data_IF_889635670474
#
_entry.id   IF_889635670474
#
_cell.length_a   1.000
_cell.length_b   1.000
_cell.length_c   1.000
_cell.angle_alpha   90.00
_cell.angle_beta   90.00
_cell.angle_gamma   90.00
#
_symmetry.space_group_name_H-M   'P 1'
#
loop_
_entity.id
_entity.type
_entity.pdbx_description
1 polymer ?
#
# COMPACT_ATOMS: atom_id res chain seq x y z
N UNK A 1 -9.46 10.30 17.69
CA UNK A 1 -10.04 11.15 16.72
C UNK A 1 -8.65 11.05 15.40
N UNK A 2 -7.55 11.61 15.44
CA UNK A 2 -6.55 11.82 14.27
C UNK A 2 -6.87 10.42 13.36
N UNK A 3 -6.43 9.61 13.58
CA UNK A 3 -6.13 8.19 12.84
C UNK A 3 -7.41 8.05 11.55
N UNK A 4 -8.63 8.33 12.15
CA UNK A 4 -9.88 8.35 10.93
C UNK A 4 -9.94 8.81 10.05
N UNK A 5 -9.09 10.42 10.11
CA UNK A 5 -9.18 11.43 9.51
C UNK A 5 -8.09 11.17 8.06
N UNK A 6 -7.11 10.64 9.03
CA UNK A 6 -6.36 9.86 7.84
C UNK A 6 -6.57 8.98 6.94
N UNK A 7 -7.47 8.32 7.29
CA UNK A 7 -7.42 7.01 6.80
C UNK A 7 -8.50 7.27 5.62
N UNK A 8 -9.67 8.48 6.33
CA UNK A 8 -10.45 8.88 5.14
C UNK A 8 -9.79 9.46 4.07
N UNK A 9 -9.32 10.68 4.44
CA UNK A 9 -8.01 11.64 3.33
C UNK A 9 -7.60 10.61 2.36
N UNK A 10 -6.88 9.44 2.62
CA UNK A 10 -6.52 8.64 2.11
C UNK A 10 -7.33 7.69 1.18
N UNK A 11 -8.11 7.59 1.78
CA UNK A 11 -9.39 6.69 0.55
C UNK A 11 -9.42 7.11 -0.26
N UNK A 12 -10.03 8.83 -0.09
CA UNK A 12 -10.28 9.52 -1.08
C UNK A 12 -9.45 9.47 -1.76
N UNK A 13 -8.02 10.31 -1.49
CA UNK A 13 -7.12 10.56 -2.44
C UNK A 13 -7.21 8.92 -3.52
N UNK A 14 -6.64 7.96 -2.88
CA UNK A 14 -6.48 6.75 -3.62
C UNK A 14 -7.71 6.43 -4.74
N UNK A 15 -9.06 6.47 -4.21
CA UNK A 15 -10.54 6.59 -5.41
C UNK A 15 -9.78 7.64 -6.87
N UNK A 16 -9.46 8.89 -6.31
CA UNK A 16 -9.56 9.83 -7.37
C UNK A 16 -8.17 9.18 -8.30
N UNK A 17 -7.04 9.16 -7.72
CA UNK A 17 -5.63 8.98 -8.39
C UNK A 17 -5.18 7.68 -8.84
N UNK A 18 -5.50 6.77 -8.42
CA UNK A 18 -5.01 5.22 -7.33
C UNK A 18 -5.03 4.99 -9.00
N UNK A 19 -6.13 4.70 -10.05
CA UNK A 19 -6.00 4.16 -11.34
C UNK A 19 -5.13 4.70 -11.91
N UNK A 20 -5.05 5.98 -12.29
CA UNK A 20 -3.88 6.88 -12.74
C UNK A 20 -2.47 6.59 -12.66
N UNK A 21 -1.93 6.16 -11.34
CA UNK A 21 -0.82 5.68 -10.77
C UNK A 21 -0.80 3.79 -11.08
N UNK A 22 -2.06 3.62 -11.30
CA UNK A 22 -1.58 2.07 -11.39
C UNK A 22 -1.78 1.28 -9.93
N UNK A 23 -1.59 1.41 -9.36
CA UNK A 23 -2.32 0.88 -8.04
C UNK A 23 -3.35 0.41 -7.49
N UNK A 24 -2.63 -1.01 -7.29
CA UNK A 24 -4.03 -2.01 -7.45
C UNK A 24 -4.73 -2.17 -6.06
N UNK A 25 -3.72 -2.08 -4.96
CA UNK A 25 -4.42 -2.14 -3.50
C UNK A 25 -3.15 -1.04 -2.49
N UNK A 26 -3.69 -0.07 -1.68
CA UNK A 26 -2.96 0.03 -0.74
C UNK A 26 -3.30 -0.58 0.91
N UNK A 27 -2.25 -0.71 1.56
CA UNK A 27 -2.42 -0.96 3.10
C UNK A 27 -1.33 0.54 3.83
N UNK A 28 -2.62 0.98 4.88
CA UNK A 28 -1.73 1.62 5.78
C UNK A 28 -1.79 1.33 7.00
N UNK A 29 -0.71 0.97 7.75
CA UNK A 29 0.25 0.12 9.26
C UNK A 29 0.92 1.24 9.76
N UNK A 30 0.71 0.56 11.10
CA UNK A 30 1.96 1.45 11.74
C UNK A 30 2.92 0.78 11.80
N UNK A 31 4.50 1.56 10.95
CA UNK A 31 5.54 1.32 11.52
C UNK A 31 6.10 0.71 12.65
N UNK A 32 6.69 -0.77 13.03
CA UNK A 32 6.95 -1.73 13.38
C UNK A 32 9.10 -0.99 14.32
N UNK A 33 9.38 -0.13 13.11
CA UNK A 33 10.68 0.43 13.17
C UNK A 33 10.57 1.87 13.55
N UNK A 34 9.76 2.82 13.04
CA UNK A 34 9.21 4.09 13.81
C UNK A 34 8.03 4.47 13.98
N UNK A 35 7.89 5.85 14.80
CA UNK A 35 6.58 6.09 14.93
C UNK A 35 5.92 6.51 13.80
N UNK A 36 6.29 6.30 12.72
CA UNK A 36 5.39 7.15 11.66
C UNK A 36 4.26 5.96 11.59
N UNK A 37 3.42 6.30 10.61
CA UNK A 37 2.32 5.55 9.71
C UNK A 37 3.16 5.46 8.63
N UNK A 38 2.91 3.80 8.02
CA UNK A 38 3.24 3.53 6.62
C UNK A 38 2.20 3.32 5.70
N UNK A 39 2.25 3.45 4.60
CA UNK A 39 1.31 3.56 3.59
C UNK A 39 2.05 2.57 2.15
N UNK A 40 1.66 1.31 2.66
CA UNK A 40 2.08 0.41 1.01
C UNK A 40 1.66 -0.03 0.30
N UNK A 41 2.40 0.79 -0.97
CA UNK A 41 1.47 0.81 -2.61
C UNK A 41 1.76 -0.81 -3.34
N UNK A 42 0.70 -1.20 -3.82
CA UNK A 42 0.90 -2.27 -4.36
C UNK A 42 0.74 -2.25 -5.91
N UNK A 43 1.39 -1.90 -6.83
CA UNK A 43 0.63 -1.53 -7.76
C UNK A 43 0.23 -2.85 -9.03
N UNK A 44 -0.74 -2.83 -9.95
CA UNK A 44 -1.39 -3.64 -10.94
C UNK A 44 0.04 -4.01 -11.73
N UNK A 45 0.64 -5.45 -12.13
CA UNK A 45 1.51 -6.05 -12.55
C UNK A 45 2.36 -4.91 -14.25
N UNK A 46 3.16 -4.03 -14.10
CA UNK A 46 3.76 -3.51 -15.26
C UNK A 46 5.35 -4.00 -15.38
N UNK A 47 6.01 -4.55 -16.02
CA UNK A 47 7.20 -4.47 -16.47
C UNK A 47 8.01 -3.93 -16.33
N UNK A 48 8.34 -2.50 -15.13
CA UNK A 48 9.08 -1.41 -15.57
C UNK A 48 9.27 -0.88 -13.95
N UNK A 49 9.95 -1.83 -12.90
CA UNK A 49 10.63 -1.05 -11.97
C UNK A 49 11.09 0.49 -11.79
N UNK A 50 11.62 1.10 -12.76
CA UNK A 50 12.24 2.00 -12.82
C UNK A 50 10.80 3.53 -12.67
N UNK A 51 9.69 2.86 -13.67
CA UNK A 51 8.53 4.35 -13.33
C UNK A 51 7.85 4.07 -12.34
N UNK A 52 7.72 2.89 -11.33
CA UNK A 52 7.06 2.66 -10.13
C UNK A 52 7.73 3.86 -9.15
N UNK A 53 9.17 4.00 -8.94
CA UNK A 53 9.66 4.84 -7.62
C UNK A 53 9.40 5.98 -7.87
N UNK A 54 8.92 6.81 -9.98
CA UNK A 54 8.44 8.25 -10.14
C UNK A 54 6.78 7.82 -9.89
N UNK A 55 6.63 6.77 -10.00
CA UNK A 55 5.00 7.12 -9.60
C UNK A 55 4.63 7.25 -7.80
N UNK A 56 5.68 6.49 -7.16
CA UNK A 56 5.33 6.88 -5.85
C UNK A 56 5.77 8.25 -5.25
N UNK A 57 7.46 8.88 -5.94
CA UNK A 57 7.32 10.17 -5.75
C UNK A 57 6.19 11.26 -6.05
N UNK A 58 5.44 11.32 -7.68
CA UNK A 58 4.38 11.88 -8.06
C UNK A 58 3.29 12.00 -7.27
N UNK A 59 2.66 10.64 -6.84
CA UNK A 59 2.10 10.11 -5.52
C UNK A 59 1.88 10.85 -4.26
N UNK A 60 2.82 10.74 -3.47
CA UNK A 60 3.15 11.72 -2.42
C UNK A 60 3.39 13.30 -2.42
N UNK A 61 3.31 13.37 -3.05
CA UNK A 61 3.07 15.46 -3.71
C UNK A 61 1.50 15.51 -3.85
N UNK A 62 0.81 14.59 -3.12
CA UNK A 62 -0.31 14.77 -3.54
C UNK A 62 -0.92 14.25 -1.65
N UNK A 63 -0.10 13.90 -1.14
CA UNK A 63 -0.53 13.73 0.15
C UNK A 63 -0.54 14.53 0.96
N UNK A 64 -1.67 14.68 1.86
CA UNK A 64 -1.79 15.55 3.00
C UNK A 64 -0.55 16.29 3.97
N UNK A 65 0.15 16.85 4.32
CA UNK A 65 1.46 17.40 5.22
C UNK A 65 1.03 16.32 6.22
N UNK A 66 1.62 14.95 6.52
CA UNK A 66 1.44 14.00 7.40
C UNK A 66 2.85 13.02 7.62
N UNK A 67 3.34 12.39 8.72
CA UNK A 67 4.28 11.92 8.75
C UNK A 67 3.89 10.69 8.27
N UNK A 68 4.08 10.03 6.82
CA UNK A 68 3.39 9.06 6.23
C UNK A 68 4.79 8.59 5.74
N UNK A 69 5.57 7.68 5.82
CA UNK A 69 6.15 7.38 5.24
C UNK A 69 5.46 5.99 3.84
N UNK A 70 6.36 5.56 2.21
CA UNK A 70 5.71 5.25 1.35
C UNK A 70 6.31 4.06 0.74
N UNK A 71 6.17 2.96 0.76
CA UNK A 71 6.66 1.94 0.38
C UNK A 71 5.75 1.27 -0.68
N UNK A 72 6.60 0.97 -1.79
CA UNK A 72 6.02 -0.39 -2.89
C UNK A 72 5.97 -1.38 -2.33
N UNK A 73 4.89 -2.30 -2.50
CA UNK A 73 4.73 -3.60 -1.74
C UNK A 73 6.00 -4.67 -2.51
N UNK A 74 6.16 -4.92 -3.31
CA UNK A 74 7.26 -5.70 -4.10
C UNK A 74 8.96 -5.24 -3.80
N UNK A 75 9.18 -4.34 -2.97
CA UNK A 75 10.47 -3.69 -2.13
C UNK A 75 10.49 -4.67 -0.79
N UNK A 76 9.65 -5.08 -0.01
CA UNK A 76 9.11 -5.27 1.60
C UNK A 76 9.22 -6.37 1.57
N UNK A 77 10.73 -6.79 3.03
CA UNK A 77 10.37 -8.33 3.21
C UNK A 77 8.88 -9.13 3.65
N UNK A 78 8.67 -9.89 2.87
CA UNK A 78 7.43 -10.93 3.30
C UNK A 78 6.91 -10.93 5.11
N UNK A 79 7.52 -10.87 6.14
CA UNK A 79 7.86 -11.07 7.59
C UNK A 79 6.75 -9.63 7.14
N UNK A 80 7.25 -8.69 6.94
CA UNK A 80 6.75 -7.30 6.94
C UNK A 80 5.69 -6.94 6.53
N UNK A 81 5.37 -7.24 5.30
CA UNK A 81 3.92 -7.56 4.11
C UNK A 81 2.65 -8.08 5.32
N UNK A 82 3.19 -9.49 5.90
CA UNK A 82 2.39 -10.06 6.72
C UNK A 82 1.68 -9.67 7.66
N UNK A 83 2.87 -8.59 8.47
CA UNK A 83 2.22 -8.28 9.58
C UNK A 83 1.86 -6.89 9.67
N UNK A 84 1.91 -6.11 8.38
CA UNK A 84 0.96 -5.02 7.81
C UNK A 84 -0.63 -5.20 7.43
N UNK A 85 -0.20 -6.58 6.78
CA UNK A 85 -1.91 -6.86 6.59
C UNK A 85 -2.95 -7.98 7.36
N UNK A 86 -1.80 -8.55 8.48
CA UNK A 86 -2.34 -8.77 10.07
C UNK A 86 -2.95 -7.45 11.11
N UNK A 87 -1.89 -6.40 10.79
CA UNK A 87 -1.98 -5.19 11.97
C UNK A 87 -2.72 -3.70 11.30
N UNK A 88 -2.30 -3.61 9.97
CA UNK A 88 -2.82 -2.59 9.41
C UNK A 88 -4.37 -2.15 8.95
N UNK A 89 -4.43 -1.23 7.65
CA UNK A 89 -5.61 -1.59 7.29
C UNK A 89 -6.06 -1.25 5.75
N UNK A 90 -6.57 -2.64 5.01
CA UNK A 90 -6.61 -1.85 3.82
C UNK A 90 -7.29 -0.98 3.13
N UNK A 91 -6.74 0.52 2.86
CA UNK A 91 -7.77 1.37 2.69
C UNK A 91 -8.07 1.76 1.18
N UNK A 92 -7.40 0.96 0.20
CA UNK A 92 -7.91 0.91 -0.98
C UNK A 92 -8.01 -1.07 -1.84
N UNK A 93 -8.82 -0.66 -2.67
CA UNK A 93 -8.79 -1.96 -3.16
C UNK A 93 -9.24 -1.75 -4.93
N UNK A 94 -8.35 -1.79 -6.00
CA UNK A 94 -8.66 -1.28 -6.96
C UNK A 94 -9.34 -2.19 -7.96
N UNK A 95 -7.94 -3.72 -7.73
CA UNK A 95 -7.87 -4.10 -8.24
C UNK A 95 -7.92 -5.67 -7.66
N UNK A 96 -9.37 -6.26 -7.30
CA UNK A 96 -9.48 -7.32 -6.32
C UNK A 96 -8.46 -8.54 -6.72
N UNK A 97 -8.51 -8.83 -7.75
CA UNK A 97 -7.76 -10.23 -8.27
C UNK A 97 -6.27 -10.21 -8.09
N UNK A 98 -5.64 -9.21 -7.69
CA UNK A 98 -4.37 -8.62 -7.43
C UNK A 98 -3.93 -9.06 -5.99
N UNK A 99 -5.05 -8.62 -5.49
CA UNK A 99 -5.10 -8.36 -3.73
C UNK A 99 -5.15 -9.90 -3.45
N UNK A 100 -6.31 -10.57 -3.89
CA UNK A 100 -6.42 -12.23 -3.55
C UNK A 100 -5.55 -12.67 -3.75
N UNK A 101 -4.85 -12.69 -4.69
CA UNK A 101 -3.41 -13.75 -5.33
C UNK A 101 -2.38 -13.30 -4.60
N UNK A 102 -2.20 -11.90 -3.68
CA UNK A 102 -1.13 -11.94 -2.71
C UNK A 102 -1.20 -12.19 -1.60
N UNK A 103 -2.68 -12.04 -1.15
CA UNK A 103 -3.16 -13.00 0.10
C UNK A 103 -2.85 -14.68 -0.08
N UNK A 104 -3.44 -14.93 -0.72
CA UNK A 104 -2.38 -16.15 -0.90
C UNK A 104 -1.70 -16.94 -1.08
N UNK A 105 -0.83 -15.78 -1.67
CA UNK A 105 0.60 -16.50 -1.69
C UNK A 105 0.96 -16.19 -0.44
N UNK A 106 0.90 -14.98 0.52
CA UNK A 106 1.16 -14.54 1.80
C UNK A 106 0.98 -15.64 3.05
N UNK A 107 -0.08 -15.88 3.10
CA UNK A 107 -1.04 -16.38 4.09
C UNK A 107 -1.67 -18.30 3.53
N UNK A 108 -1.51 -18.32 2.81
CA UNK A 108 -1.46 -19.89 1.73
C UNK A 108 -0.42 -20.48 2.31
N UNK A 109 -0.61 -21.21 3.48
CA UNK A 109 0.46 -22.45 3.14
C UNK A 109 0.72 -23.10 2.00
N UNK A 110 1.92 -22.82 1.09
CA UNK A 110 2.64 -23.68 -0.01
C UNK A 110 1.99 -24.93 0.64
N UNK A 111 1.02 -25.89 0.22
CA UNK A 111 0.99 -26.84 0.11
C UNK A 111 1.36 -27.77 -0.71
N UNK A 112 2.77 -27.95 -0.41
CA UNK A 112 4.02 -28.68 -1.23
C UNK A 112 4.49 -29.68 0.02
#
# INVERSE_FOLDING_TARGET
MRLRAIELSLASLLREYAQTFGIAYAILSKSPLSRNLILILRFVESDRFGDRLSLILDFVTLLPPMPIDVYDFDTLPREFLMYSLRHGKVVYVGNYETYIRDLERLFGTSSS
#
